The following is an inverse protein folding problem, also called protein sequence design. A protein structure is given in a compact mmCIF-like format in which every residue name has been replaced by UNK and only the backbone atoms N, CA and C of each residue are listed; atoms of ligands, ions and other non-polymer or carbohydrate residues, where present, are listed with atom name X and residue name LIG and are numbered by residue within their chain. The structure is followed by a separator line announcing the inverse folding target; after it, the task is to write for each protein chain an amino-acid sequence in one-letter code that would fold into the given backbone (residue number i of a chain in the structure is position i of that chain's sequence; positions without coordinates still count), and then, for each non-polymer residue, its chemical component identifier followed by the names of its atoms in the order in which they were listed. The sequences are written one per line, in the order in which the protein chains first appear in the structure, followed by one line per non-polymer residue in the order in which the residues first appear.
data_IF_150915258220
#
_entry.id   IF_150915258220
#
_cell.length_a   1.000
_cell.length_b   1.000
_cell.length_c   1.000
_cell.angle_alpha   90.00
_cell.angle_beta   90.00
_cell.angle_gamma   90.00
#
_symmetry.space_group_name_H-M   'P 1'
#
loop_
_entity.id
_entity.type
_entity.pdbx_description
1 polymer ?
#
# COMPACT_ATOMS: atom_id res chain seq x y z
N UNK A 1 -9.13 -18.17 18.38
CA UNK A 1 -8.82 -18.13 17.51
C UNK A 1 -9.42 -16.53 16.74
N UNK A 2 -9.36 -15.47 16.24
CA UNK A 2 -10.04 -14.46 15.69
C UNK A 2 -9.92 -14.50 14.12
N UNK A 3 -10.40 -14.85 13.42
CA UNK A 3 -10.84 -15.27 12.12
C UNK A 3 -10.42 -13.94 11.10
N UNK A 4 -9.44 -13.63 10.69
CA UNK A 4 -9.27 -12.64 9.40
C UNK A 4 -9.93 -12.27 8.75
N UNK A 5 -11.07 -11.68 8.22
CA UNK A 5 -11.66 -11.89 6.85
C UNK A 5 -10.40 -11.49 6.15
N UNK A 6 -10.61 -11.95 4.68
CA UNK A 6 -9.76 -11.70 3.70
C UNK A 6 -10.45 -10.60 2.64
N UNK A 7 -9.17 -10.14 2.31
CA UNK A 7 -9.26 -8.89 1.31
C UNK A 7 -10.60 -9.05 0.30
N UNK A 8 -11.63 -8.01 0.09
CA UNK A 8 -12.83 -8.70 -1.85
C UNK A 8 -11.27 -8.33 -2.44
N UNK A 9 -10.68 -7.71 -2.42
CA UNK A 9 -9.69 -7.18 -3.55
C UNK A 9 -8.52 -7.48 -3.16
N UNK A 10 -7.91 -7.99 -4.55
CA UNK A 10 -6.29 -8.04 -4.36
C UNK A 10 -5.86 -8.27 -5.49
N UNK A 11 -4.41 -8.31 -5.67
CA UNK A 11 -3.63 -7.62 -6.13
C UNK A 11 -1.85 -8.09 -6.30
N UNK A 12 -1.56 -8.98 -7.27
CA UNK A 12 -0.31 -9.99 -6.65
C UNK A 12 0.89 -9.29 -7.79
N UNK A 13 1.16 -7.64 -7.99
CA UNK A 13 2.22 -7.40 -8.89
C UNK A 13 3.38 -7.68 -8.46
N UNK A 14 4.51 -8.12 -10.01
CA UNK A 14 5.88 -8.49 -9.95
C UNK A 14 6.70 -6.51 -10.07
N UNK A 15 7.14 -5.95 -9.35
CA UNK A 15 8.11 -4.79 -9.82
C UNK A 15 8.98 -4.84 -9.80
N UNK A 16 9.76 -4.35 -11.00
CA UNK A 16 10.98 -3.98 -11.24
C UNK A 16 11.66 -3.01 -10.21
N UNK A 17 12.90 -3.40 -9.57
CA UNK A 17 13.19 -2.37 -8.74
C UNK A 17 13.82 -1.63 -8.57
N UNK A 18 14.46 -0.46 -8.97
CA UNK A 18 15.46 0.66 -8.71
C UNK A 18 15.60 1.15 -7.47
N UNK A 19 16.75 1.70 -6.69
CA UNK A 19 16.95 2.03 -5.49
C UNK A 19 16.30 3.56 -5.64
N UNK A 20 16.10 4.55 -6.58
CA UNK A 20 15.18 5.20 -6.44
C UNK A 20 13.86 5.85 -6.62
N UNK A 21 13.20 4.00 -7.57
CA UNK A 21 11.78 4.16 -7.84
C UNK A 21 11.11 3.90 -6.66
N UNK A 22 9.23 4.82 -6.98
CA UNK A 22 8.09 4.43 -5.79
C UNK A 22 7.31 3.74 -6.85
N UNK A 23 7.16 2.50 -6.39
CA UNK A 23 5.81 2.33 -7.48
C UNK A 23 4.82 2.69 -6.59
N UNK A 24 3.37 2.47 -7.38
CA UNK A 24 2.47 2.92 -7.09
C UNK A 24 1.39 1.46 -6.68
N UNK A 25 0.82 1.20 -5.79
CA UNK A 25 0.45 0.17 -5.47
C UNK A 25 -1.02 -0.09 -5.46
N UNK A 26 -1.65 1.12 -5.24
CA UNK A 26 -3.28 1.93 -5.02
C UNK A 26 -2.89 3.13 -5.52
N UNK A 27 -3.51 3.90 -6.10
CA UNK A 27 -3.31 5.40 -6.48
C UNK A 27 -4.47 6.45 -5.38
N UNK A 28 -4.17 7.36 -5.43
CA UNK A 28 -5.10 8.08 -4.82
C UNK A 28 -6.99 8.47 -5.32
N UNK A 29 -6.51 8.27 -6.50
CA UNK A 29 -7.69 7.85 -7.40
C UNK A 29 -8.19 7.11 -6.96
N UNK A 30 -7.79 5.80 -7.24
CA UNK A 30 -8.56 4.59 -6.84
C UNK A 30 -8.83 3.82 -5.74
N UNK A 31 -8.59 5.27 -4.55
CA UNK A 31 -9.12 5.55 -3.22
C UNK A 31 -9.95 6.31 -3.35
N UNK A 32 -11.08 6.33 -3.33
CA UNK A 32 -12.30 7.67 -3.33
C UNK A 32 -12.51 7.79 -2.19
N UNK A 33 -13.09 6.51 -1.30
CA UNK A 33 -13.75 6.86 -0.19
C UNK A 33 -13.05 6.10 1.40
N UNK A 34 -11.66 5.78 0.91
CA UNK A 34 -10.65 5.14 1.60
C UNK A 34 -11.00 3.38 1.46
N UNK A 35 -9.69 3.00 2.12
CA UNK A 35 -9.89 1.52 2.30
C UNK A 35 -8.99 0.81 3.55
N UNK A 36 -9.49 -0.60 3.63
CA UNK A 36 -8.69 -0.88 4.64
C UNK A 36 -8.06 -2.02 3.86
N UNK A 37 -6.20 -1.78 4.18
CA UNK A 37 -5.53 -2.95 3.89
C UNK A 37 -5.18 -3.83 4.72
N UNK A 38 -6.27 -4.97 4.41
CA UNK A 38 -6.15 -6.17 5.31
C UNK A 38 -4.47 -7.31 5.47
N UNK A 39 -4.32 -7.11 4.23
CA UNK A 39 -2.78 -7.59 4.04
C UNK A 39 -2.12 -6.83 2.99
N UNK A 40 -0.65 -6.65 3.32
CA UNK A 40 0.32 -6.53 2.34
C UNK A 40 1.78 -7.22 3.02
N UNK A 41 2.49 -8.32 1.65
CA UNK A 41 3.32 -8.97 2.25
C UNK A 41 4.60 -8.06 0.69
N UNK A 42 5.58 -7.57 1.27
CA UNK A 42 6.47 -7.37 0.15
C UNK A 42 7.75 -8.39 0.48
N UNK A 43 8.57 -8.42 -0.49
CA UNK A 43 9.82 -9.28 -0.45
C UNK A 43 11.00 -8.51 0.06
N UNK A 44 10.81 -7.43 -0.75
CA UNK A 44 11.94 -6.18 -0.35
C UNK A 44 10.97 -4.51 -0.47
N UNK A 45 11.98 -3.82 -0.03
CA UNK A 45 11.29 -2.53 0.13
C UNK A 45 10.37 -1.98 1.29
N UNK A 46 9.85 -0.52 1.48
CA UNK A 46 9.25 -0.12 2.47
C UNK A 46 7.79 0.61 2.05
N UNK A 47 6.98 0.05 2.71
CA UNK A 47 5.68 0.50 1.74
C UNK A 47 5.33 1.74 2.37
N UNK A 48 4.56 2.52 2.20
CA UNK A 48 3.98 3.66 2.34
C UNK A 48 2.92 4.46 1.82
N UNK A 49 2.04 4.98 2.86
CA UNK A 49 0.71 5.90 2.43
C UNK A 49 0.99 7.50 2.58
N UNK A 50 0.28 7.80 1.12
CA UNK A 50 0.40 9.49 1.03
C UNK A 50 -0.13 9.96 0.09
N UNK A 51 -0.48 11.46 -0.23
CA UNK A 51 -1.60 11.76 -0.80
C UNK A 51 -1.39 11.91 -2.41
N UNK A 52 0.07 11.04 -2.76
CA UNK A 52 0.29 11.09 -4.11
C UNK A 52 1.61 10.47 -4.51
N UNK A 53 2.27 10.05 -5.55
CA UNK A 53 3.57 10.11 -5.69
C UNK A 53 4.51 11.34 -5.64
N UNK A 54 5.41 11.16 -4.71
CA UNK A 54 6.70 12.37 -4.50
C UNK A 54 6.36 12.92 -5.58
N UNK A 55 6.35 14.35 -6.14
CA UNK A 55 6.40 15.14 -7.73
C UNK A 55 7.95 14.40 -8.73
N UNK A 56 8.89 14.17 -7.92
CA UNK A 56 10.20 13.52 -8.68
C UNK A 56 10.30 12.32 -8.82
N UNK A 57 9.28 11.32 -8.27
CA UNK A 57 9.44 9.85 -8.85
C UNK A 57 10.49 9.10 -7.63
N UNK A 58 11.37 10.14 -6.95
CA UNK A 58 12.51 9.52 -6.96
C UNK A 58 13.02 9.48 -5.12
N UNK A 59 12.24 10.24 -4.33
CA UNK A 59 12.60 10.41 -3.09
C UNK A 59 11.81 9.37 -2.34
N UNK A 60 12.37 8.70 -2.37
CA UNK A 60 12.05 7.28 -0.89
C UNK A 60 12.21 8.13 0.66
N UNK A 61 12.82 9.45 0.77
CA UNK A 61 12.44 9.54 2.31
C UNK A 61 11.88 11.20 2.32
N UNK A 62 10.53 11.01 1.10
CA UNK A 62 9.64 12.29 1.38
C UNK A 62 9.50 11.60 2.88
N UNK A 63 8.70 13.10 3.62
CA UNK A 63 8.51 12.59 5.19
C UNK A 63 6.67 13.21 5.30
N UNK A 64 6.31 13.48 3.80
CA UNK A 64 4.72 14.02 3.39
C UNK A 64 4.06 11.93 3.36
N UNK A 65 4.92 11.14 3.43
CA UNK A 65 4.75 9.82 3.26
C UNK A 65 4.95 9.78 4.13
N UNK A 66 3.56 8.62 5.27
CA UNK A 66 3.73 7.47 6.15
C UNK A 66 4.31 6.25 5.87
N UNK A 67 5.46 5.70 6.78
CA UNK A 67 5.48 3.62 6.82
C UNK A 67 4.74 3.30 7.38
N UNK A 68 4.71 2.58 6.71
CA UNK A 68 3.52 1.42 7.33
C UNK A 68 4.70 0.02 7.83
N UNK A 69 4.82 0.00 9.03
CA UNK A 69 5.95 -1.04 9.66
C UNK A 69 5.61 -1.93 8.63
N UNK A 70 6.80 -3.16 8.56
CA UNK A 70 6.67 -4.07 7.77
C UNK A 70 6.13 -5.15 8.67
N UNK A 71 5.16 -5.91 8.14
CA UNK A 71 4.62 -6.95 9.02
C UNK A 71 3.21 -6.27 9.65
N UNK A 72 2.90 -5.77 10.02
CA UNK A 72 1.98 -4.67 10.66
C UNK A 72 0.24 -5.75 10.21
N UNK A 73 0.53 -5.82 9.00
CA UNK A 73 -0.64 -6.85 8.50
C UNK A 73 -0.51 -7.61 8.25
N UNK A 74 0.22 -8.04 9.31
CA UNK A 74 -0.01 -9.78 9.62
C UNK A 74 -0.70 -9.41 10.86
N UNK A 75 -0.99 -8.45 12.03
CA UNK A 75 -1.24 -8.83 12.92
C UNK A 75 -2.62 -7.64 13.01
N UNK A 76 -2.71 -6.75 12.71
CA UNK A 76 -3.60 -5.42 12.03
C UNK A 76 -3.99 -5.19 11.05
N UNK A 77 -5.29 -4.52 11.11
CA UNK A 77 -5.43 -3.85 9.59
C UNK A 77 -5.43 -2.56 9.12
N UNK A 78 -4.60 -2.17 8.20
CA UNK A 78 -4.54 -0.33 8.31
C UNK A 78 -5.42 -0.21 7.63
N UNK A 79 -5.89 1.20 7.95
CA UNK A 79 -7.05 1.91 7.53
C UNK A 79 -6.22 2.73 6.59
N UNK A 80 -6.25 2.98 5.10
CA UNK A 80 -5.84 4.28 4.43
C UNK A 80 -7.19 5.06 4.25
N UNK A 81 -6.53 6.28 4.79
CA UNK A 81 -7.76 7.66 4.53
C UNK A 81 -7.86 7.19 2.99
N UNK A 82 -9.53 8.44 2.63
CA UNK A 82 -9.75 8.75 1.54
C UNK A 82 -8.57 10.04 0.52
N UNK A 83 -8.43 9.61 -0.43
CA UNK A 83 -7.39 10.81 -1.16
C UNK A 83 -6.00 10.12 -1.08
N UNK A 84 -5.88 9.01 -0.24
CA UNK A 84 -4.44 8.74 0.13
C UNK A 84 -4.33 7.47 -0.91
N UNK A 85 -2.62 7.11 -1.52
CA UNK A 85 -2.34 6.31 -2.17
C UNK A 85 -1.58 5.54 -1.06
N UNK A 86 -1.41 3.95 -1.75
CA UNK A 86 -0.64 3.23 -1.13
C UNK A 86 0.91 2.88 -1.99
N UNK A 87 2.12 2.84 -1.70
CA UNK A 87 3.12 2.96 -2.40
C UNK A 87 4.30 1.78 -1.76
N UNK A 88 5.05 1.78 -2.75
CA UNK A 88 6.48 0.53 -2.43
C UNK A 88 7.50 1.66 -2.55
N UNK A 89 8.14 1.95 -1.64
CA UNK A 89 9.60 2.44 -2.22
C UNK A 89 10.26 1.03 -2.30
N UNK A 90 10.91 1.07 -3.66
CA UNK A 90 11.17 0.24 -3.89
C UNK A 90 12.92 0.23 -3.76
N UNK A 91 13.41 -1.29 -3.41
CA UNK A 91 15.36 -1.32 -3.56
C UNK A 91 15.59 -1.85 -4.89
N UNK A 92 16.93 -1.87 -5.19
CA UNK A 92 17.85 -2.04 -6.21
C UNK A 92 17.69 -3.61 -6.46
N UNK A 93 16.44 -4.24 -6.40
CA UNK A 93 16.09 -5.74 -6.63
C UNK A 93 15.28 -5.71 -7.92
N UNK A 94 15.84 -6.70 -8.78
CA UNK A 94 15.32 -6.81 -10.20
C UNK A 94 13.72 -7.51 -10.17
N UNK A 95 13.30 -7.77 -9.41
CA UNK A 95 12.05 -8.33 -9.15
C UNK A 95 11.48 -8.46 -7.33
N UNK A 96 10.85 -7.52 -7.55
CA UNK A 96 10.10 -7.41 -5.60
C UNK A 96 8.52 -7.81 -5.93
N UNK A 97 8.08 -9.27 -5.62
CA UNK A 97 7.08 -9.44 -5.36
C UNK A 97 6.31 -8.81 -4.44
N UNK A 98 5.09 -8.80 -4.52
CA UNK A 98 3.97 -7.93 -3.59
C UNK A 98 2.88 -9.02 -3.68
N UNK A 99 1.95 -9.12 -2.15
CA UNK A 99 1.09 -10.22 -2.04
C UNK A 99 0.05 -9.05 -1.41
N UNK A 100 -0.98 -8.40 -1.81
CA UNK A 100 -1.63 -7.70 -1.18
C UNK A 100 -3.30 -7.67 -1.33
N UNK A 101 -4.17 -7.80 0.37
CA UNK A 101 -5.62 -7.71 -0.13
C UNK A 101 -6.30 -6.44 0.74
N UNK A 102 -7.02 -5.92 -0.34
CA UNK A 102 -7.80 -4.90 0.51
C UNK A 102 -9.67 -4.68 0.54
N UNK A 103 -10.07 -3.92 1.47
CA UNK A 103 -11.62 -3.57 0.97
C UNK A 103 -11.96 -2.09 0.42
N UNK A 104 -12.58 -1.91 0.07
CA UNK A 104 -13.06 -0.37 -0.04
C UNK A 104 -13.98 -0.14 0.83
N UNK A 105 -14.14 1.23 1.29
CA UNK A 105 -15.06 2.12 1.74
C UNK A 105 -16.14 2.55 1.23
N UNK A 106 -17.28 2.05 1.62
CA UNK A 106 -18.21 2.91 1.61
C UNK A 106 -18.23 4.82 2.06
N UNK A 107 -18.84 5.66 1.13
CA UNK A 107 -18.82 6.63 1.63
C UNK A 107 -19.85 6.88 3.52
N UNK A 108 -20.35 5.75 3.90
CA UNK A 108 -20.42 5.86 5.11
C UNK A 108 -19.54 5.00 6.20
N UNK A 109 -18.24 4.84 5.52
CA UNK A 109 -17.28 3.80 6.00
C UNK A 109 -17.44 2.65 6.56
N UNK A 110 -18.40 1.68 6.29
CA UNK A 110 -19.02 0.64 6.00
C UNK A 110 -17.75 -0.50 4.65
N UNK A 111 -17.56 -1.48 4.96
CA UNK A 111 -16.77 -2.37 3.75
C UNK A 111 -17.86 -2.45 2.51
N UNK A 112 -17.76 -1.68 1.90
CA UNK A 112 -18.21 -2.26 0.66
C UNK A 112 -18.56 -3.27 -0.24
#
# INVERSE_FOLDING_TARGET
MTVRTLGKRFRNPLINGNATFIAPLITPQENVNGIILRSIVVQSGTVTIGPGVPGNGTDRFDRSHMRIPNGITLYNDVMVPAGMGVYLNTTANFNISVEMSWDVLNADGTVA
#
